data_IF_148100282444
#
_entry.id   IF_148100282444
#
_cell.length_a   1.000
_cell.length_b   1.000
_cell.length_c   1.000
_cell.angle_alpha   90.00
_cell.angle_beta   90.00
_cell.angle_gamma   90.00
#
_symmetry.space_group_name_H-M   'P 1'
#
loop_
_entity.id
_entity.type
_entity.pdbx_description
1 polymer ?
#
# COMPACT_ATOMS: atom_id res chain seq x y z
N UNK A 1 6.42 1.50 18.55
CA UNK A 1 6.69 1.23 17.65
C UNK A 1 7.01 -0.18 16.97
N UNK A 2 5.78 0.00 15.48
CA UNK A 2 5.97 -0.84 15.00
C UNK A 2 6.88 -1.38 14.23
N UNK A 3 7.51 -0.68 13.16
CA UNK A 3 8.40 0.00 12.64
C UNK A 3 9.73 -0.24 13.43
N UNK A 4 11.22 -0.45 12.51
CA UNK A 4 12.18 -0.03 12.35
C UNK A 4 12.55 1.57 11.89
N UNK A 5 12.51 2.36 12.27
CA UNK A 5 12.61 3.51 11.44
C UNK A 5 13.87 4.08 10.36
N UNK A 6 14.95 3.32 10.61
CA UNK A 6 15.96 3.34 9.47
C UNK A 6 15.58 2.38 8.21
N UNK A 7 14.58 1.23 8.86
CA UNK A 7 14.40 0.30 7.87
C UNK A 7 13.33 0.69 6.66
N UNK A 8 12.30 1.43 7.79
CA UNK A 8 11.51 2.12 7.12
C UNK A 8 11.91 3.27 5.70
N UNK A 9 12.52 3.98 6.60
CA UNK A 9 13.29 5.12 5.77
C UNK A 9 14.15 4.51 4.12
N UNK A 10 14.50 4.01 4.62
CA UNK A 10 14.95 2.93 2.97
C UNK A 10 13.95 2.50 2.38
N UNK A 11 13.45 1.81 2.64
CA UNK A 11 12.22 1.47 2.13
C UNK A 11 11.45 2.43 1.29
N UNK A 12 11.13 3.56 2.16
CA UNK A 12 10.20 4.54 1.75
C UNK A 12 11.10 5.25 0.53
N UNK A 13 12.45 5.63 0.46
CA UNK A 13 13.02 6.11 -0.21
C UNK A 13 13.05 5.47 -1.32
N UNK A 14 13.57 4.30 -1.78
CA UNK A 14 13.43 3.23 -2.40
C UNK A 14 11.82 2.80 -3.04
N UNK A 15 10.99 3.07 -2.58
CA UNK A 15 9.66 2.87 -3.57
C UNK A 15 9.28 4.62 -3.61
N UNK A 16 9.99 5.59 -3.27
CA UNK A 16 9.67 6.96 -3.87
C UNK A 16 10.35 6.79 -5.48
N UNK A 17 11.83 6.44 -5.10
CA UNK A 17 12.41 6.57 -6.10
C UNK A 17 12.06 5.05 -7.58
N UNK A 18 11.14 4.80 -7.14
CA UNK A 18 10.24 3.50 -8.07
C UNK A 18 9.07 4.29 -8.72
N UNK A 19 8.45 4.55 -7.82
CA UNK A 19 6.79 5.35 -8.36
C UNK A 19 7.21 6.06 -9.87
N UNK A 20 6.04 6.05 -10.50
CA UNK A 20 4.80 4.74 -10.54
C UNK A 20 5.25 3.61 -10.40
N UNK A 21 4.51 2.79 -9.33
CA UNK A 21 4.92 1.72 -8.88
C UNK A 21 3.47 0.55 -9.27
N UNK A 22 3.44 -0.32 -9.93
CA UNK A 22 1.92 -1.06 -10.61
C UNK A 22 1.75 -1.99 -8.96
N UNK A 23 0.86 -1.99 -8.50
CA UNK A 23 0.29 -2.85 -7.44
C UNK A 23 -1.16 -3.29 -7.71
N UNK A 24 -1.66 -4.72 -6.89
CA UNK A 24 -2.81 -5.04 -6.92
C UNK A 24 -3.91 -4.92 -5.36
N UNK A 25 -4.67 -4.69 -6.03
CA UNK A 25 -5.49 -4.22 -4.70
C UNK A 25 -6.25 -5.66 -4.54
N UNK A 26 -6.32 -6.53 -3.65
CA UNK A 26 -6.90 -7.54 -2.77
C UNK A 26 -8.66 -7.19 -2.73
N UNK A 27 -9.58 -8.70 -3.08
CA UNK A 27 -10.89 -8.50 -2.75
C UNK A 27 -11.47 -7.36 -1.86
N UNK A 28 -10.93 -7.90 -0.89
CA UNK A 28 -11.34 -7.22 0.50
C UNK A 28 -11.42 -5.64 0.77
N UNK A 29 -9.87 -5.39 -0.36
CA UNK A 29 -9.73 -4.16 -0.10
C UNK A 29 -10.17 -3.10 -1.14
N UNK A 30 -10.60 -3.62 -2.30
CA UNK A 30 -11.27 -3.39 -3.37
C UNK A 30 -13.19 -3.33 -2.56
N UNK A 31 -13.29 -4.45 -2.10
CA UNK A 31 -14.69 -4.06 -1.31
C UNK A 31 -15.00 -2.80 -0.36
N UNK A 32 -13.94 -2.30 0.73
CA UNK A 32 -13.94 -1.18 1.40
C UNK A 32 -13.38 0.05 0.49
N UNK A 33 -13.11 0.05 -0.08
CA UNK A 33 -12.87 1.31 -1.22
C UNK A 33 -14.32 1.32 -2.35
N UNK A 34 -14.69 1.04 -2.44
CA UNK A 34 -16.17 0.59 -3.02
C UNK A 34 -17.07 1.51 -2.43
N UNK A 35 -17.09 2.86 -3.20
CA UNK A 35 -18.47 3.87 -2.74
C UNK A 35 -19.88 3.15 -2.89
N UNK A 36 -20.70 3.70 -2.06
CA UNK A 36 -22.36 3.28 -2.47
C UNK A 36 -22.98 3.18 -3.55
N UNK A 37 -22.02 4.78 -3.77
CA UNK A 37 -23.36 5.10 -4.83
C UNK A 37 -22.03 5.12 -6.73
N UNK A 38 -21.38 4.64 -6.25
CA UNK A 38 -19.72 4.19 -7.29
C UNK A 38 -20.84 3.53 -8.58
N UNK A 39 -20.21 3.69 -9.64
CA UNK A 39 -21.42 2.93 -10.54
C UNK A 39 -20.60 2.02 -11.32
N UNK A 40 -19.06 2.04 -11.46
CA UNK A 40 -17.78 1.54 -11.54
C UNK A 40 -17.27 0.56 -10.65
N UNK A 41 -17.13 -1.06 -10.42
CA UNK A 41 -15.90 -1.67 -9.31
C UNK A 41 -14.70 -1.18 -9.24
N UNK A 42 -13.96 -1.17 -8.17
CA UNK A 42 -13.08 -0.71 -8.16
C UNK A 42 -11.82 -1.91 -8.85
N UNK A 43 -10.85 -1.06 -9.85
CA UNK A 43 -10.09 -2.21 -10.71
C UNK A 43 -9.22 -2.80 -9.15
N UNK A 44 -8.48 -4.22 -10.50
CA UNK A 44 -7.79 -5.47 -9.16
C UNK A 44 -6.85 -4.53 -9.57
N UNK A 45 -6.43 -3.73 -10.35
CA UNK A 45 -4.77 -3.05 -10.54
C UNK A 45 -5.13 -1.51 -10.35
N UNK A 46 -3.79 -0.96 -9.74
CA UNK A 46 -3.52 0.36 -9.65
C UNK A 46 -1.73 0.94 -9.78
N UNK A 47 -2.16 1.92 -9.69
CA UNK A 47 -0.38 2.74 -9.97
C UNK A 47 -0.24 3.52 -8.54
N UNK A 48 0.82 3.02 -7.84
CA UNK A 48 0.85 3.96 -6.55
C UNK A 48 2.05 5.40 -7.21
N UNK A 49 0.99 5.97 -6.46
CA UNK A 49 1.71 7.40 -7.34
C UNK A 49 2.33 8.84 -6.30
N UNK A 50 2.27 8.21 -4.84
CA UNK A 50 3.11 8.40 -3.58
C UNK A 50 3.07 7.35 -2.58
N UNK A 51 4.03 7.98 -1.55
CA UNK A 51 4.33 7.05 -0.89
C UNK A 51 4.49 7.93 0.32
N UNK A 52 3.92 7.71 1.65
CA UNK A 52 4.30 8.46 2.79
C UNK A 52 4.26 7.66 3.91
N UNK A 53 5.01 7.83 5.42
CA UNK A 53 4.83 7.06 6.62
C UNK A 53 4.33 8.37 7.55
N UNK A 54 3.09 7.00 8.19
CA UNK A 54 2.17 7.45 8.89
C UNK A 54 2.57 6.84 10.73
N UNK A 55 3.88 6.52 10.77
CA UNK A 55 4.07 5.89 12.23
C UNK A 55 3.17 4.20 12.52
N UNK A 56 3.21 3.93 13.37
CA UNK A 56 2.55 3.24 14.16
C UNK A 56 0.92 2.37 13.93
N UNK A 57 0.68 3.54 13.42
CA UNK A 57 -0.68 3.47 12.94
C UNK A 57 -0.85 3.13 11.15
N UNK A 58 -0.34 3.93 10.30
CA UNK A 58 -0.73 3.59 8.96
C UNK A 58 0.29 2.79 8.58
N UNK A 59 1.57 3.28 9.30
CA UNK A 59 3.18 2.73 8.54
C UNK A 59 3.19 3.42 7.19
N UNK A 60 3.74 2.58 6.29
CA UNK A 60 3.94 3.11 4.99
C UNK A 60 2.58 3.31 4.15
N UNK A 61 2.14 4.51 3.73
CA UNK A 61 0.52 4.65 3.04
C UNK A 61 1.26 4.91 1.81
N UNK A 62 0.16 4.50 0.54
CA UNK A 62 0.33 4.62 -0.93
C UNK A 62 -0.75 5.39 -1.04
N UNK A 63 -0.71 6.26 -2.40
CA UNK A 63 -1.33 7.34 -3.05
C UNK A 63 -1.66 6.00 -4.13
N UNK A 64 -2.67 5.44 -4.31
CA UNK A 64 -3.63 4.85 -5.16
C UNK A 64 -4.21 5.65 -6.18
N UNK A 65 -3.94 5.37 -7.80
CA UNK A 65 -4.08 5.93 -8.78
C UNK A 65 -4.97 4.78 -10.01
N UNK A 66 -6.23 4.64 -9.67
CA UNK A 66 -7.15 3.83 -10.42
C UNK A 66 -7.42 4.45 -12.10
N UNK A 67 -6.37 5.42 -13.14
CA UNK A 67 -7.24 5.98 -13.83
C UNK A 67 -8.22 6.94 -14.09
N UNK A 68 -8.42 7.42 -15.03
CA UNK A 68 -9.48 8.53 -14.96
C UNK A 68 -11.15 8.30 -14.41
N UNK A 69 -11.09 7.30 -14.55
CA UNK A 69 -12.64 6.84 -13.84
C UNK A 69 -12.93 7.21 -12.30
N UNK A 70 -11.75 7.03 -11.28
CA UNK A 70 -11.70 7.56 -10.19
C UNK A 70 -11.09 8.35 -9.81
N UNK A 71 -12.14 9.55 -9.48
CA UNK A 71 -11.68 11.08 -9.55
C UNK A 71 -11.01 11.56 -8.01
N UNK A 72 -11.49 10.26 -7.05
CA UNK A 72 -10.97 10.77 -5.58
C UNK A 72 -9.64 9.87 -5.32
N UNK A 73 -8.55 10.67 -4.52
CA UNK A 73 -7.69 10.09 -4.21
C UNK A 73 -8.25 9.09 -3.18
N UNK A 74 -7.42 7.58 -3.32
CA UNK A 74 -7.43 6.83 -2.47
C UNK A 74 -6.20 6.38 -1.52
N UNK A 75 -6.13 6.36 -0.48
CA UNK A 75 -5.15 6.12 0.32
C UNK A 75 -5.15 4.90 0.83
N UNK A 76 -4.20 4.21 1.11
CA UNK A 76 -4.10 2.47 1.59
C UNK A 76 -2.54 2.39 2.36
N UNK A 77 -2.74 1.39 3.25
CA UNK A 77 -1.42 1.38 3.70
C UNK A 77 -0.56 -0.12 3.22
N UNK A 78 0.52 0.05 2.98
CA UNK A 78 1.15 -0.76 1.88
C UNK A 78 1.08 -2.15 2.25
N UNK A 79 0.73 -2.33 4.19
CA UNK A 79 -0.04 -3.90 3.75
C UNK A 79 -1.12 -4.41 2.92
N UNK A 80 -1.98 -3.75 2.58
CA UNK A 80 -3.04 -4.60 1.81
C UNK A 80 -2.73 -4.42 0.39
N UNK A 81 -1.89 -4.24 -0.29
CA UNK A 81 -1.50 -4.23 -1.07
C UNK A 81 -0.76 -5.59 -1.61
N UNK A 82 -0.83 -6.12 -3.27
CA UNK A 82 0.47 -6.85 -3.68
C UNK A 82 0.90 -6.16 -4.95
N UNK A 83 1.57 -7.47 -5.01
CA UNK A 83 2.80 -6.42 -5.93
C UNK A 83 3.48 -7.97 -7.16
N UNK A 84 3.20 -7.76 -7.87
CA UNK A 84 4.31 -8.63 -8.51
C UNK A 84 5.95 -9.14 -8.46
N UNK A 85 5.96 -10.25 -8.12
CA UNK A 85 7.04 -10.94 -7.44
C UNK A 85 8.06 -10.34 -8.61
N UNK A 86 8.19 -10.35 -9.38
CA UNK A 86 9.79 -10.17 -10.55
C UNK A 86 9.62 -8.66 -10.25
N UNK A 87 9.71 -7.66 -10.06
CA UNK A 87 9.76 -6.17 -9.44
C UNK A 87 10.44 -6.56 -8.75
N UNK A 88 12.26 -5.62 -8.83
CA UNK A 88 12.99 -5.53 -7.78
C UNK A 88 12.47 -5.03 -6.09
N UNK A 89 11.73 -4.20 -6.36
CA UNK A 89 11.47 -3.81 -4.96
C UNK A 89 10.60 -4.98 -4.22
N UNK A 90 9.77 -5.88 -4.97
CA UNK A 90 8.84 -7.04 -4.07
C UNK A 90 9.18 -7.37 -3.02
N UNK A 91 10.85 -7.89 -2.77
CA UNK A 91 11.79 -8.66 -2.05
C UNK A 91 11.55 -7.56 -0.67
N UNK A 92 11.90 -6.56 -0.43
CA UNK A 92 11.43 -5.44 0.48
C UNK A 92 10.12 -5.04 0.95
N UNK A 93 9.57 -4.73 -0.19
CA UNK A 93 7.79 -4.64 0.32
C UNK A 93 7.39 -5.83 0.75
N UNK A 94 7.48 -6.84 0.64
CA UNK A 94 7.12 -8.59 0.92
C UNK A 94 7.85 -8.52 2.42
N UNK A 95 9.16 -8.04 2.75
CA UNK A 95 9.91 -8.40 4.00
C UNK A 95 9.31 -6.91 5.02
N UNK A 96 8.56 -5.94 4.47
CA UNK A 96 8.09 -4.50 5.73
C UNK A 96 6.68 -5.63 5.82
N UNK A 97 6.04 -5.76 4.78
CA UNK A 97 4.16 -6.58 5.26
C UNK A 97 4.48 -7.69 5.89
N UNK A 98 5.43 -8.28 5.97
CA UNK A 98 5.19 -9.79 7.24
C UNK A 98 6.19 -9.22 8.52
N UNK A 99 6.51 -8.17 8.64
CA UNK A 99 6.90 -7.92 9.72
C UNK A 99 5.54 -7.25 10.28
N UNK A 100 5.25 -6.17 9.87
CA UNK A 100 4.63 -5.51 10.57
C UNK A 100 3.44 -6.10 10.18
N UNK A 101 2.26 -6.97 9.63
CA UNK A 101 1.15 -7.96 9.98
C UNK A 101 1.88 -8.61 11.10
N UNK A 102 2.80 -8.71 11.63
CA UNK A 102 2.98 -9.93 12.47
C UNK A 102 3.22 -9.06 14.19
N UNK A 103 3.52 -8.19 13.87
CA UNK A 103 3.65 -6.57 15.51
C UNK A 103 2.12 -6.63 15.55
N UNK A 104 1.54 -6.23 14.21
CA UNK A 104 0.28 -5.74 14.54
C UNK A 104 -0.96 -6.96 15.25
N UNK A 105 -0.39 -7.89 14.91
CA UNK A 105 -1.49 -8.90 15.41
C UNK A 105 -1.19 -8.92 16.99
N UNK A 106 0.31 -9.08 17.41
CA UNK A 106 0.51 -8.64 18.90
C UNK A 106 0.14 -7.81 19.28
N UNK A 107 -0.06 -6.44 18.92
CA UNK A 107 -0.44 -5.39 19.43
C UNK A 107 -1.46 -4.81 18.66
N UNK A 108 -3.09 -5.18 18.78
CA UNK A 108 -3.93 -5.20 18.47
C UNK A 108 -4.29 -3.89 19.03
N UNK A 109 -4.11 -2.24 18.43
CA UNK A 109 -4.62 -0.94 18.95
C UNK A 109 -6.03 -0.89 19.75
#
# INVERSE_FOLDING_TARGET
>A
MIDNPHQVQRLLARLAAALPVSARVTPELAATLQQPDAVAPIPPVCSITSVSYAGDEGGIMCKLDFGPAQENAIYTSLTHLRFDPRLPITRDITAYQKHRVKRIRRFPS
#
